data_IF_618171807769
#
_entry.id   IF_618171807769
#
_cell.length_a   1.000
_cell.length_b   1.000
_cell.length_c   1.000
_cell.angle_alpha   90.00
_cell.angle_beta   90.00
_cell.angle_gamma   90.00
#
_symmetry.space_group_name_H-M   'P 1'
#
loop_
_entity.id
_entity.type
_entity.pdbx_description
1 polymer ?
#
# COMPACT_ATOMS: atom_id res chain seq x y z
N UNK A 1 24.07 -18.58 48.77
CA UNK A 1 23.03 -18.52 46.75
C UNK A 1 22.08 -18.67 45.91
N UNK A 2 21.18 -19.62 46.99
CA UNK A 2 20.08 -20.36 46.42
C UNK A 2 18.75 -19.12 46.64
N UNK A 3 19.09 -18.05 47.30
CA UNK A 3 17.79 -16.84 47.62
C UNK A 3 18.29 -15.77 46.54
N UNK A 4 19.10 -15.47 46.00
CA UNK A 4 19.61 -14.40 44.89
C UNK A 4 18.89 -15.40 43.27
N UNK A 5 19.08 -16.09 43.47
CA UNK A 5 18.83 -17.15 41.88
C UNK A 5 17.40 -17.27 42.30
N UNK A 6 16.43 -17.04 42.92
CA UNK A 6 15.22 -16.99 43.36
C UNK A 6 14.33 -15.59 42.64
N UNK A 7 15.00 -14.71 43.41
CA UNK A 7 14.45 -13.71 42.77
C UNK A 7 14.38 -13.34 41.24
N UNK A 8 15.93 -13.27 40.91
CA UNK A 8 16.29 -13.25 39.47
C UNK A 8 14.95 -14.23 38.38
N UNK A 9 14.66 -14.82 39.07
CA UNK A 9 13.87 -15.96 38.10
C UNK A 9 11.76 -15.64 37.81
N UNK A 10 11.73 -15.11 39.46
CA UNK A 10 10.68 -14.25 39.29
C UNK A 10 10.65 -12.86 38.50
N UNK A 11 11.49 -12.33 38.39
CA UNK A 11 11.73 -11.39 37.63
C UNK A 11 11.71 -11.29 36.19
N UNK A 12 12.03 -12.29 35.73
CA UNK A 12 12.03 -13.05 34.18
C UNK A 12 11.34 -13.17 33.60
N UNK A 13 10.31 -13.97 34.70
CA UNK A 13 9.00 -14.54 34.66
C UNK A 13 7.87 -13.74 34.95
N UNK A 14 7.83 -12.68 35.30
CA UNK A 14 6.95 -10.98 35.61
C UNK A 14 7.28 -10.61 34.01
N UNK A 15 8.57 -9.94 33.62
CA UNK A 15 8.51 -9.81 32.32
C UNK A 15 8.15 -10.26 31.20
N UNK A 16 8.31 -11.49 31.45
CA UNK A 16 7.11 -12.49 30.14
C UNK A 16 5.65 -12.69 30.05
N UNK A 17 5.15 -12.01 30.82
CA UNK A 17 3.70 -12.23 30.98
C UNK A 17 3.33 -10.86 30.71
N UNK A 18 4.36 -9.97 30.79
CA UNK A 18 4.17 -8.10 30.25
C UNK A 18 3.69 -8.01 28.74
N UNK A 19 4.43 -8.71 27.94
CA UNK A 19 5.33 -8.48 26.44
C UNK A 19 3.48 -8.62 25.35
N UNK A 20 2.76 -9.99 26.00
CA UNK A 20 1.48 -10.20 24.95
C UNK A 20 0.77 -9.17 25.52
N UNK A 21 0.35 -8.77 26.25
CA UNK A 21 -0.60 -7.79 26.89
C UNK A 21 -0.63 -6.36 26.20
N UNK A 22 0.98 -5.59 26.24
CA UNK A 22 1.06 -4.32 25.20
C UNK A 22 0.51 -4.69 24.02
N UNK A 23 1.37 -5.53 23.12
CA UNK A 23 1.37 -6.14 22.11
C UNK A 23 -0.42 -6.13 21.12
N UNK A 24 -1.62 -7.28 22.23
CA UNK A 24 -2.50 -6.83 22.02
C UNK A 24 -3.11 -5.48 22.01
N UNK A 25 -3.23 -4.84 23.19
CA UNK A 25 -3.33 -3.49 23.54
C UNK A 25 -3.13 -2.63 22.66
N UNK A 26 -1.49 -2.83 21.90
CA UNK A 26 -1.79 -2.21 20.77
C UNK A 26 -2.33 -2.49 19.25
N UNK A 27 -2.80 -3.29 19.21
CA UNK A 27 -3.30 -3.63 17.80
C UNK A 27 -5.10 -3.55 18.11
N UNK A 28 -5.83 -3.51 19.36
CA UNK A 28 -7.00 -3.43 19.66
C UNK A 28 -6.95 -1.91 19.41
N UNK A 29 -6.16 -0.71 19.74
CA UNK A 29 -6.27 0.74 19.54
C UNK A 29 -5.77 1.01 17.96
N UNK A 30 -5.08 0.28 17.28
CA UNK A 30 -5.37 0.28 15.72
C UNK A 30 -6.56 0.46 15.12
N UNK A 31 -6.97 -0.98 14.93
CA UNK A 31 -8.65 -1.36 14.87
C UNK A 31 -9.67 -0.27 15.09
N UNK A 32 -9.60 -0.01 16.53
CA UNK A 32 -10.62 1.19 16.94
C UNK A 32 -10.29 3.08 16.22
N UNK A 33 -9.17 3.26 15.93
CA UNK A 33 -8.79 4.49 15.66
C UNK A 33 -9.61 4.52 13.92
N UNK A 34 -8.85 3.27 13.04
CA UNK A 34 -9.32 3.08 11.89
C UNK A 34 -10.75 2.92 11.72
N UNK A 35 -11.56 2.25 12.40
CA UNK A 35 -13.22 2.40 12.72
C UNK A 35 -13.57 3.57 13.01
N UNK A 36 -13.09 4.20 13.59
CA UNK A 36 -13.98 5.81 14.13
C UNK A 36 -13.34 6.61 13.07
N UNK A 37 -12.44 6.75 12.30
CA UNK A 37 -12.19 7.60 10.84
C UNK A 37 -13.22 7.04 10.01
N UNK A 38 -13.09 5.90 10.10
CA UNK A 38 -14.06 5.68 8.69
C UNK A 38 -15.00 6.06 8.98
N UNK A 39 -16.13 5.56 9.87
CA UNK A 39 -17.23 5.88 10.67
C UNK A 39 -17.55 7.52 10.29
N UNK A 40 -16.60 8.27 10.67
CA UNK A 40 -16.30 9.75 10.72
C UNK A 40 -16.29 10.47 9.19
N UNK A 41 -16.22 9.58 8.14
CA UNK A 41 -15.41 9.65 6.92
C UNK A 41 -16.15 8.89 5.88
N UNK A 42 -17.71 8.99 5.94
CA UNK A 42 -18.39 7.77 5.34
C UNK A 42 -18.57 8.19 3.55
N UNK A 43 -17.44 9.18 2.96
CA UNK A 43 -17.29 9.23 1.57
C UNK A 43 -16.40 8.11 1.26
N UNK A 44 -15.46 7.42 2.30
CA UNK A 44 -14.66 6.20 1.86
C UNK A 44 -16.00 5.35 1.90
N UNK A 45 -16.17 4.87 0.77
CA UNK A 45 -17.07 3.84 0.80
C UNK A 45 -16.27 2.59 0.88
N UNK A 46 -15.19 2.43 0.26
CA UNK A 46 -14.30 0.73 0.36
C UNK A 46 -12.87 1.28 1.38
N UNK A 47 -12.23 0.18 1.53
CA UNK A 47 -11.23 0.19 2.72
C UNK A 47 -10.36 -1.16 3.16
N UNK A 48 -9.23 -0.87 2.93
CA UNK A 48 -8.17 -2.08 3.34
C UNK A 48 -7.23 -1.70 4.29
N UNK A 49 -6.56 -2.49 5.11
CA UNK A 49 -5.39 -2.31 5.71
C UNK A 49 -4.06 -3.43 5.11
N UNK A 50 -3.30 -2.60 5.02
CA UNK A 50 -2.14 -3.92 4.51
C UNK A 50 -0.82 -2.90 5.10
N UNK A 51 -0.20 -3.47 6.02
CA UNK A 51 1.57 -3.32 6.07
C UNK A 51 2.43 -3.24 4.76
N UNK A 52 2.31 -2.01 4.57
CA UNK A 52 3.09 -1.50 3.31
C UNK A 52 4.56 -1.41 3.02
N UNK A 53 5.03 -0.85 4.03
CA UNK A 53 6.54 -0.99 4.68
C UNK A 53 7.01 -2.24 5.47
N UNK A 54 6.31 -2.98 6.00
CA UNK A 54 6.95 -3.94 6.58
C UNK A 54 7.37 -3.27 8.80
N UNK A 55 6.91 -2.05 9.06
CA UNK A 55 7.21 -1.80 10.33
C UNK A 55 6.10 -2.30 11.18
N UNK A 56 5.08 -3.19 11.33
CA UNK A 56 4.04 -3.65 12.01
C UNK A 56 3.08 -2.94 12.22
N UNK A 57 3.20 -1.91 11.56
CA UNK A 57 1.59 -0.94 11.70
C UNK A 57 1.33 -1.32 10.11
N UNK A 58 -0.38 -1.23 10.45
CA UNK A 58 -1.13 -1.26 8.86
C UNK A 58 -1.67 0.03 8.48
N UNK A 59 -0.91 0.26 7.12
CA UNK A 59 -1.84 1.37 6.84
C UNK A 59 -3.27 1.04 6.35
N UNK A 60 -3.88 2.23 6.55
CA UNK A 60 -5.42 2.12 6.35
C UNK A 60 -5.23 2.93 4.38
N UNK A 61 -5.97 1.87 3.62
CA UNK A 61 -6.11 2.34 2.25
C UNK A 61 -7.78 2.77 1.72
N UNK A 62 -8.20 3.37 1.46
CA UNK A 62 -9.46 4.30 0.96
C UNK A 62 -9.71 4.14 0.25
N UNK A 63 -11.14 4.29 -0.35
CA UNK A 63 -11.07 4.87 -1.67
C UNK A 63 -12.85 5.01 -1.28
N UNK A 64 -13.19 6.47 -2.59
CA UNK A 64 -14.33 6.84 -2.51
C UNK A 64 -15.71 6.33 -3.31
N UNK A 65 -16.19 6.45 -3.64
CA UNK A 65 -17.37 6.09 -4.59
C UNK A 65 -17.06 7.12 -5.84
N UNK A 66 -16.86 6.02 -7.00
CA UNK A 66 -16.54 6.98 -8.41
C UNK A 66 -17.58 7.90 -8.89
N UNK A 67 -17.13 8.78 -9.60
CA UNK A 67 -17.58 9.45 -10.16
C UNK A 67 -17.30 8.40 -12.05
N UNK A 68 -18.74 8.99 -12.70
CA UNK A 68 -18.62 8.23 -13.83
C UNK A 68 -17.22 9.12 -14.40
N UNK A 69 -16.72 7.77 -15.10
CA UNK A 69 -15.52 8.21 -16.13
C UNK A 69 -14.16 8.93 -15.36
N UNK A 70 -14.15 8.97 -14.41
CA UNK A 70 -12.69 9.23 -13.53
C UNK A 70 -11.75 7.43 -12.74
N UNK A 71 -10.57 7.53 -12.69
CA UNK A 71 -9.94 6.91 -12.53
C UNK A 71 -10.42 6.74 -10.98
N UNK A 72 -9.65 5.30 -10.63
CA UNK A 72 -9.76 5.04 -9.23
C UNK A 72 -8.81 5.61 -8.53
N UNK A 73 -9.14 6.17 -7.56
CA UNK A 73 -8.05 6.78 -6.23
C UNK A 73 -7.96 5.95 -5.05
N UNK A 74 -7.08 5.78 -4.64
CA UNK A 74 -7.13 5.12 -2.92
C UNK A 74 -5.87 6.10 -2.44
N UNK A 75 -6.87 6.43 -1.07
CA UNK A 75 -5.98 7.23 -0.27
C UNK A 75 -5.33 6.84 1.00
N UNK A 76 -3.79 7.02 1.23
CA UNK A 76 -3.43 6.16 2.08
C UNK A 76 -3.09 6.86 3.80
N UNK A 77 -3.30 6.11 4.59
CA UNK A 77 -3.15 6.87 5.90
C UNK A 77 -1.88 5.55 6.38
N UNK A 78 -1.47 6.29 7.83
CA UNK A 78 -1.00 5.29 8.58
C UNK A 78 -1.27 6.17 10.16
N UNK A 79 -0.81 5.44 11.11
CA UNK A 79 -0.99 5.63 12.20
C UNK A 79 0.53 6.46 12.86
N UNK A 80 0.81 7.59 13.44
CA UNK A 80 1.53 8.00 14.56
C UNK A 80 0.86 8.62 15.80
N UNK A 81 1.64 8.02 16.90
CA UNK A 81 1.53 8.61 18.46
C UNK A 81 -0.37 8.43 18.17
N UNK A 82 -0.71 7.53 17.90
CA UNK A 82 -2.38 7.31 17.58
C UNK A 82 -3.22 8.05 16.97
N UNK A 83 -2.58 8.99 15.80
CA UNK A 83 -3.81 10.23 15.31
C UNK A 83 -3.28 9.56 14.02
N UNK A 84 -4.26 9.79 12.90
CA UNK A 84 -4.16 9.47 11.53
C UNK A 84 -3.65 10.29 10.78
N UNK A 85 -2.35 9.83 10.13
CA UNK A 85 -1.44 10.68 9.39
C UNK A 85 -1.94 10.43 7.58
N UNK A 86 -2.54 11.77 7.04
CA UNK A 86 -2.15 11.15 5.12
C UNK A 86 -0.70 11.01 5.04
N UNK A 87 -0.33 9.93 4.21
CA UNK A 87 0.39 9.56 3.47
C UNK A 87 0.56 10.21 1.93
N UNK A 88 -0.45 9.76 1.23
CA UNK A 88 -0.54 10.17 0.22
C UNK A 88 -1.94 9.34 -0.31
N UNK A 89 -2.02 9.37 -1.91
CA UNK A 89 -2.67 8.45 -2.84
C UNK A 89 -2.13 8.39 -4.37
N UNK A 90 -2.67 7.17 -4.52
CA UNK A 90 -2.29 6.17 -5.72
C UNK A 90 -3.61 6.25 -6.73
N UNK A 91 -3.58 6.24 -7.92
CA UNK A 91 -4.19 6.00 -8.66
C UNK A 91 -4.50 5.04 -9.80
N UNK A 92 -5.89 4.41 -9.91
CA UNK A 92 -5.64 3.16 -11.02
C UNK A 92 -6.56 3.76 -12.55
N UNK A 93 -6.11 3.97 -13.81
CA UNK A 93 -7.62 4.18 -14.63
C UNK A 93 -8.71 2.98 -14.91
N UNK A 94 -9.54 3.39 -15.49
CA UNK A 94 -10.46 2.38 -15.53
C UNK A 94 -10.34 0.97 -16.49
N UNK A 95 -9.21 1.14 -16.90
CA UNK A 95 -8.40 -0.14 -17.73
C UNK A 95 -8.15 -1.23 -16.94
N UNK A 96 -7.81 -1.36 -15.57
CA UNK A 96 -7.41 -1.74 -14.94
C UNK A 96 -8.56 -2.36 -13.65
N UNK A 97 -9.68 -1.98 -14.03
CA UNK A 97 -11.10 -2.25 -13.52
C UNK A 97 -10.80 -4.03 -13.18
N UNK A 98 -11.26 -4.34 -11.82
CA UNK A 98 -11.82 -5.76 -12.10
C UNK A 98 -13.12 -5.83 -11.94
N UNK A 99 -13.83 -5.84 -12.74
CA UNK A 99 -15.31 -5.71 -12.37
C UNK A 99 -15.86 -4.73 -11.51
N UNK A 100 -16.91 -5.19 -10.52
CA UNK A 100 -17.66 -4.60 -9.63
C UNK A 100 -16.51 -4.15 -8.12
N UNK A 101 -15.40 -4.51 -8.12
CA UNK A 101 -14.21 -4.67 -7.02
C UNK A 101 -13.49 -3.40 -7.36
N UNK A 102 -13.06 -2.97 -6.02
CA UNK A 102 -11.72 -2.04 -6.03
C UNK A 102 -11.04 -2.64 -5.48
N UNK A 103 -9.32 -2.53 -6.17
CA UNK A 103 -8.39 -3.10 -6.32
C UNK A 103 -7.08 -2.75 -6.31
N UNK A 104 -5.75 -2.77 -5.04
CA UNK A 104 -4.87 -2.18 -5.22
C UNK A 104 -3.76 -3.27 -5.38
N UNK A 105 -2.57 -3.27 -5.97
CA UNK A 105 -1.53 -3.85 -6.38
C UNK A 105 -0.51 -3.08 -5.82
N UNK A 106 0.51 -4.82 -4.90
CA UNK A 106 1.41 -4.23 -3.90
C UNK A 106 1.98 -5.59 -4.43
N UNK A 107 3.27 -5.03 -4.04
CA UNK A 107 4.61 -5.83 -4.30
C UNK A 107 5.48 -5.86 -2.98
N UNK A 108 5.05 -6.87 -2.39
CA UNK A 108 5.65 -7.31 -1.23
C UNK A 108 7.21 -7.26 -0.96
N UNK A 109 7.95 -7.79 -2.05
CA UNK A 109 9.59 -7.48 -1.65
C UNK A 109 10.11 -6.61 -2.38
N UNK A 110 9.27 -5.44 -3.06
CA UNK A 110 9.87 -4.19 -2.99
C UNK A 110 8.88 -2.74 -1.64
N UNK A 111 8.39 -3.41 -0.91
CA UNK A 111 6.95 -3.15 -0.35
C UNK A 111 6.58 -1.73 -0.83
N UNK A 112 6.39 -1.95 -1.85
CA UNK A 112 5.65 -0.80 -2.39
C UNK A 112 4.19 -1.14 -3.08
N UNK A 113 3.73 -0.01 -3.67
CA UNK A 113 2.11 0.31 -4.11
C UNK A 113 2.55 0.35 -5.40
N UNK A 114 1.52 -0.56 -6.32
CA UNK A 114 1.38 0.56 -7.49
C UNK A 114 0.61 0.98 -8.03
N UNK A 115 0.91 1.69 -9.18
CA UNK A 115 0.04 2.95 -9.29
C UNK A 115 -0.02 2.48 -11.04
N UNK A 116 -1.42 2.91 -11.66
CA UNK A 116 -1.10 2.47 -12.87
C UNK A 116 -2.25 3.82 -13.87
N UNK A 117 -1.44 3.93 -14.67
CA UNK A 117 -2.32 5.59 -15.64
C UNK A 117 -2.52 5.00 -16.71
N UNK A 118 -3.62 4.95 -17.33
CA UNK A 118 -3.95 4.56 -19.14
C UNK A 118 -4.36 6.36 -19.80
N UNK A 119 -3.85 6.08 -21.03
CA UNK A 119 -4.52 7.71 -21.53
C UNK A 119 -4.62 7.04 -23.18
N UNK A 120 -5.46 7.37 -24.42
CA UNK A 120 -4.87 6.64 -25.25
C UNK A 120 -3.69 7.11 -26.16
N UNK A 121 -2.61 8.02 -25.40
CA UNK A 121 -1.60 8.31 -25.71
C UNK A 121 -0.34 6.80 -25.65
N UNK A 122 -0.89 6.20 -24.27
CA UNK A 122 -0.31 5.36 -23.65
C UNK A 122 -0.44 4.62 -22.50
N UNK A 123 0.36 4.45 -21.51
CA UNK A 123 -0.11 4.11 -20.62
C UNK A 123 1.71 3.98 -19.12
N UNK A 124 1.38 4.63 -18.29
CA UNK A 124 2.60 4.51 -16.88
C UNK A 124 1.75 3.89 -15.75
N UNK A 125 3.09 3.43 -15.28
CA UNK A 125 2.80 2.15 -14.47
C UNK A 125 3.47 3.11 -13.54
N UNK A 126 3.90 3.38 -11.98
CA UNK A 126 4.89 4.17 -10.79
C UNK A 126 4.53 3.04 -10.00
N UNK A 127 6.03 3.14 -9.16
CA UNK A 127 5.75 2.33 -7.73
C UNK A 127 6.32 3.45 -6.30
N UNK A 128 5.28 3.18 -5.23
CA UNK A 128 5.44 3.86 -4.33
C UNK A 128 5.71 3.52 -2.95
N UNK A 129 6.51 3.85 -2.20
CA UNK A 129 7.15 3.50 -1.23
C UNK A 129 6.70 4.37 0.02
N UNK A 130 6.00 3.55 0.63
CA UNK A 130 6.46 4.51 2.19
C UNK A 130 7.52 4.94 2.88
N UNK A 131 8.13 6.37 3.05
CA UNK A 131 9.39 6.98 4.06
C UNK A 131 8.86 8.05 4.49
N UNK A 132 8.60 7.76 5.91
CA UNK A 132 8.31 8.52 7.11
C UNK A 132 6.65 8.37 6.91
N UNK A 133 6.04 9.73 6.25
CA UNK A 133 4.74 9.81 6.43
C UNK A 133 4.23 10.56 4.94
N UNK A 134 5.28 9.80 4.05
CA UNK A 134 4.68 10.40 2.88
C UNK A 134 4.92 9.13 1.50
N UNK A 135 3.96 9.25 0.15
CA UNK A 135 4.73 8.07 -0.73
C UNK A 135 5.68 8.60 -1.57
N UNK A 136 6.79 8.25 -1.73
CA UNK A 136 8.13 8.11 -2.69
C UNK A 136 7.61 7.92 -3.94
N UNK A 137 7.66 7.84 -5.02
CA UNK A 137 7.99 7.42 -6.05
C UNK A 137 9.95 6.71 -6.32
N UNK A 138 9.81 5.24 -6.00
CA UNK A 138 10.43 4.85 -6.26
C UNK A 138 10.97 4.12 -8.09
N UNK A 139 10.69 3.65 -9.04
CA UNK A 139 10.07 3.52 -10.06
C UNK A 139 9.15 4.18 -10.89
N UNK A 140 9.22 4.16 -11.85
CA UNK A 140 8.28 5.09 -13.30
C UNK A 140 8.57 4.27 -14.26
N UNK A 141 7.54 4.13 -14.80
CA UNK A 141 7.75 3.13 -16.32
C UNK A 141 6.77 4.02 -17.10
N UNK A 142 7.04 4.52 -18.17
CA UNK A 142 6.12 5.03 -19.31
C UNK A 142 6.39 4.41 -20.59
N UNK A 143 5.15 4.34 -21.65
CA UNK A 143 5.15 3.88 -22.84
C UNK A 143 4.23 4.43 -23.42
N UNK A 144 4.78 5.31 -24.36
CA UNK A 144 4.04 6.21 -24.95
C UNK A 144 3.40 5.38 -26.54
N UNK A 145 2.32 5.38 -27.26
CA UNK A 145 1.90 5.22 -28.17
C UNK A 145 1.96 5.83 -29.55
N UNK A 146 2.24 6.89 -29.77
CA UNK A 146 2.20 8.01 -30.75
C UNK A 146 3.64 7.64 -31.72
N UNK A 147 3.23 8.43 -32.90
CA UNK A 147 4.09 8.30 -34.09
C UNK A 147 5.33 7.95 -33.70
N UNK A 148 6.24 8.39 -32.88
CA UNK A 148 7.64 7.96 -32.10
C UNK A 148 6.98 7.30 -31.02
N UNK A 149 7.18 6.01 -30.88
CA UNK A 149 6.90 5.44 -29.31
C UNK A 149 8.39 5.57 -28.18
N UNK A 150 7.89 6.06 -27.44
CA UNK A 150 8.95 6.42 -26.34
C UNK A 150 8.23 5.17 -25.18
N UNK A 151 9.56 4.84 -25.10
CA UNK A 151 9.75 3.64 -24.01
C UNK A 151 10.80 4.17 -22.76
N UNK A 152 10.48 4.00 -21.45
CA UNK A 152 11.26 4.83 -20.52
C UNK A 152 10.91 4.17 -19.07
N UNK A 153 12.16 3.95 -18.35
CA UNK A 153 11.84 3.81 -16.86
C UNK A 153 12.72 4.66 -16.45
N UNK A 154 12.38 5.31 -15.36
CA UNK A 154 12.35 6.17 -13.79
C UNK A 154 13.13 5.55 -12.80
N UNK A 155 14.30 5.59 -12.45
CA UNK A 155 14.37 5.43 -11.08
C UNK A 155 15.71 6.47 -10.42
N UNK A 156 15.04 6.71 -9.23
CA UNK A 156 15.84 7.76 -8.46
C UNK A 156 15.99 8.91 -9.16
N UNK A 157 14.79 9.67 -9.77
CA UNK A 157 14.87 10.41 -10.48
C UNK A 157 15.95 10.50 -11.93
N UNK A 158 16.08 9.49 -12.37
CA UNK A 158 17.11 9.14 -13.76
C UNK A 158 15.94 8.25 -14.57
N UNK A 159 16.00 8.84 -15.91
CA UNK A 159 15.00 8.07 -16.62
C UNK A 159 16.26 7.44 -17.93
N UNK A 160 15.80 6.34 -18.13
CA UNK A 160 16.46 5.29 -18.93
C UNK A 160 15.67 5.36 -20.19
N UNK A 161 16.14 5.56 -21.40
CA UNK A 161 15.07 5.00 -22.51
C UNK A 161 15.71 4.20 -23.58
N UNK A 162 14.92 3.50 -24.10
CA UNK A 162 14.76 2.35 -24.73
C UNK A 162 14.16 2.63 -26.40
N UNK A 163 15.44 2.19 -27.24
CA UNK A 163 14.67 2.66 -28.07
C UNK A 163 15.20 1.65 -29.92
N UNK A 164 16.07 0.95 -29.36
CA UNK A 164 15.98 -0.24 -30.16
C UNK A 164 15.05 -1.63 -30.09
N UNK A 165 15.14 -2.27 -30.99
CA UNK A 165 14.20 -3.50 -30.94
C UNK A 165 14.57 -4.50 -29.65
N UNK A 166 16.31 -4.23 -29.76
CA UNK A 166 16.86 -5.16 -28.55
C UNK A 166 16.57 -4.69 -27.16
N UNK A 167 16.45 -3.04 -27.16
CA UNK A 167 16.38 -2.25 -25.55
C UNK A 167 14.74 -2.58 -25.69
N UNK A 168 13.43 -2.67 -26.08
CA UNK A 168 12.45 -2.88 -25.75
C UNK A 168 12.35 -4.61 -25.27
N UNK A 169 13.13 -5.42 -25.96
CA UNK A 169 12.68 -6.78 -25.10
C UNK A 169 13.22 -6.42 -24.04
N UNK A 170 14.41 -5.20 -23.27
CA UNK A 170 14.91 -5.67 -22.36
C UNK A 170 14.52 -4.39 -21.30
N UNK A 171 13.91 -3.51 -21.88
CA UNK A 171 12.18 -3.00 -20.90
C UNK A 171 11.24 -3.65 -20.71
N UNK A 172 11.13 -4.30 -21.38
CA UNK A 172 9.29 -5.43 -20.85
C UNK A 172 9.68 -6.21 -19.96
N UNK A 173 11.10 -7.11 -19.53
CA UNK A 173 11.98 -7.59 -18.86
C UNK A 173 11.48 -6.62 -17.22
N UNK A 174 11.98 -5.59 -17.67
CA UNK A 174 12.28 -4.77 -16.36
C UNK A 174 10.89 -4.36 -15.38
N UNK A 175 9.51 -3.96 -16.72
CA UNK A 175 8.36 -4.03 -16.54
C UNK A 175 8.04 -4.88 -15.73
N UNK A 176 8.18 -6.30 -16.67
CA UNK A 176 7.92 -7.31 -15.52
C UNK A 176 8.31 -7.97 -14.58
N UNK A 177 9.41 -7.35 -14.18
CA UNK A 177 9.91 -7.64 -13.02
C UNK A 177 9.84 -7.01 -11.47
N UNK A 178 9.21 -5.51 -12.76
CA UNK A 178 9.02 -4.13 -11.02
C UNK A 178 7.51 -4.45 -11.02
N UNK A 179 6.71 -4.78 -11.88
CA UNK A 179 5.30 -3.94 -11.73
C UNK A 179 4.43 -5.36 -11.88
N UNK A 180 4.88 -6.27 -12.44
CA UNK A 180 3.77 -8.14 -12.43
C UNK A 180 4.51 -8.78 -11.82
N UNK A 181 5.98 -9.23 -11.91
CA UNK A 181 6.20 -10.03 -10.63
C UNK A 181 6.51 -9.91 -9.73
N UNK A 182 5.63 -10.28 -8.58
CA UNK A 182 5.28 -10.01 -7.20
C UNK A 182 5.04 -9.58 -6.36
N UNK A 183 3.89 -8.62 -7.79
CA UNK A 183 2.88 -7.79 -7.63
C UNK A 183 1.69 -8.94 -7.16
N UNK A 184 0.95 -8.47 -5.89
CA UNK A 184 -0.19 -9.21 -5.87
C UNK A 184 -1.57 -8.48 -5.20
N UNK A 185 -2.91 -8.65 -6.12
CA UNK A 185 -3.98 -7.99 -6.02
C UNK A 185 -4.39 -8.28 -4.87
N UNK A 186 -4.96 -7.00 -4.04
CA UNK A 186 -5.47 -6.67 -3.08
C UNK A 186 -6.88 -6.09 -3.10
N UNK A 187 -8.25 -7.14 -3.17
CA UNK A 187 -9.55 -6.22 -3.11
C UNK A 187 -10.06 -5.23 -1.52
N UNK A 188 -10.06 -4.01 -1.90
CA UNK A 188 -10.79 -3.53 -0.43
C UNK A 188 -11.97 -3.71 -0.68
N UNK A 189 -12.90 -3.62 0.50
CA UNK A 189 -13.88 -3.85 1.26
C UNK A 189 -14.89 -3.03 1.38
N UNK A 190 -16.32 -3.07 1.02
CA UNK A 190 -16.90 -2.19 1.57
C UNK A 190 -17.46 -1.79 2.93
N UNK A 191 -17.21 -0.39 2.75
CA UNK A 191 -17.19 -0.04 4.57
C UNK A 191 -18.50 0.24 5.14
N UNK A 192 -18.66 -0.59 5.77
CA UNK A 192 -20.04 -1.41 6.34
C UNK A 192 -19.35 -1.70 7.72
N UNK A 193 -20.28 -1.69 8.86
CA UNK A 193 -19.93 -1.96 10.29
C UNK A 193 -19.85 -2.78 10.59
N UNK A 194 -20.20 -4.23 9.88
CA UNK A 194 -19.49 -5.82 9.96
C UNK A 194 -18.32 -5.89 9.03
N UNK A 195 -18.20 -5.24 8.03
CA UNK A 195 -16.59 -5.03 7.44
C UNK A 195 -15.84 -4.63 8.17
N UNK A 196 -16.16 -3.59 8.87
CA UNK A 196 -15.26 -2.57 10.21
C UNK A 196 -14.51 -3.71 10.50
N UNK A 197 -15.71 -4.67 11.77
CA UNK A 197 -15.23 -5.73 13.12
C UNK A 197 -14.79 -6.78 12.25
N UNK A 198 -15.05 -7.09 11.32
CA UNK A 198 -14.06 -8.29 10.16
C UNK A 198 -13.07 -7.93 10.09
N UNK A 199 -12.56 -7.03 9.12
CA UNK A 199 -11.81 -6.88 8.64
C UNK A 199 -10.39 -5.90 9.31
N UNK A 200 -10.82 -4.77 10.30
CA UNK A 200 -9.87 -4.29 11.36
C UNK A 200 -9.09 -4.73 12.33
N UNK A 201 -8.81 -6.20 12.09
CA UNK A 201 -8.46 -6.75 13.62
C UNK A 201 -7.08 -7.35 13.11
#
# INVERSE_FOLDING_TARGET
MKKKMFILISFIFCLSLMLPISIQAAQKKESVIYSDFLQENPSYTWFRTLDINKDGVKELIVSKKELEFSANVYYVYTIKKNEIVYVGKVSHSRAFKDGKSKVIFYNSKLKAIREALTSPRGFGLNLYKISGSTLKETVRMNRSLGRFPVYSIGKNNKDKYYTTASDIKKFDKLVDRYFYKGCKKYVLYKNTSSNRAKYLK
#
